data_IF_142119181344
#
_entry.id   IF_142119181344
#
_cell.length_a   1.000
_cell.length_b   1.000
_cell.length_c   1.000
_cell.angle_alpha   90.00
_cell.angle_beta   90.00
_cell.angle_gamma   90.00
#
_symmetry.space_group_name_H-M   'P 1'
#
loop_
_entity.id
_entity.type
_entity.pdbx_description
1 polymer ?
#
# COMPACT_ATOMS: atom_id res chain seq x y z
N UNK A 1 -10.14 14.21 28.89
CA UNK A 1 -11.25 13.74 28.13
C UNK A 1 -10.12 12.30 26.97
N UNK A 2 -10.84 11.46 27.70
CA UNK A 2 -9.99 10.13 26.72
C UNK A 2 -10.47 10.30 25.40
N UNK A 3 -9.31 10.45 24.40
CA UNK A 3 -10.22 9.68 22.96
C UNK A 3 -10.16 8.19 23.56
N UNK A 4 -10.63 7.74 23.28
CA UNK A 4 -10.29 5.93 22.91
C UNK A 4 -9.89 5.85 21.77
N UNK A 5 -9.09 5.98 21.52
CA UNK A 5 -8.27 5.37 20.60
C UNK A 5 -8.94 3.86 20.43
N UNK A 6 -9.58 3.60 19.27
CA UNK A 6 -9.83 2.25 18.90
C UNK A 6 -9.66 1.95 17.90
N UNK A 7 -8.80 1.09 17.71
CA UNK A 7 -7.81 -0.04 17.28
C UNK A 7 -8.55 -0.62 15.79
N UNK A 8 -8.55 -0.33 14.79
CA UNK A 8 -9.13 0.05 13.97
C UNK A 8 -8.84 -1.60 13.28
N UNK A 9 -7.38 -1.85 13.05
CA UNK A 9 -7.23 -3.53 12.84
C UNK A 9 -7.77 -3.75 13.93
N UNK A 10 -7.76 -3.80 15.16
CA UNK A 10 -8.16 -5.28 16.45
C UNK A 10 -9.30 -5.17 15.91
N UNK A 11 -10.32 -4.20 15.55
CA UNK A 11 -11.55 -4.28 15.45
C UNK A 11 -12.11 -4.88 14.09
N UNK A 12 -11.00 -5.14 13.15
CA UNK A 12 -11.38 -5.24 11.45
C UNK A 12 -10.89 -6.78 11.38
N UNK A 13 -10.37 -7.24 12.85
CA UNK A 13 -9.48 -8.74 12.61
C UNK A 13 -10.72 -9.14 13.76
N UNK A 14 -11.44 -8.79 14.42
CA UNK A 14 -12.52 -9.46 15.49
C UNK A 14 -13.99 -9.28 14.30
N UNK A 15 -14.13 -8.80 13.71
CA UNK A 15 -15.10 -8.61 12.47
C UNK A 15 -15.08 -9.86 11.34
N UNK A 16 -14.00 -10.01 11.02
CA UNK A 16 -13.69 -10.77 9.80
C UNK A 16 -13.80 -12.14 10.01
N UNK A 17 -12.74 -12.66 11.83
CA UNK A 17 -12.60 -14.11 12.51
C UNK A 17 -14.46 -13.82 13.07
N UNK A 18 -15.18 -13.12 13.34
CA UNK A 18 -16.55 -13.41 13.50
C UNK A 18 -17.21 -14.14 12.51
N UNK A 19 -17.06 -13.00 11.16
CA UNK A 19 -17.84 -13.23 10.36
C UNK A 19 -17.21 -15.05 9.68
N UNK A 20 -16.23 -14.98 9.93
CA UNK A 20 -15.53 -15.91 9.06
C UNK A 20 -15.07 -17.88 9.86
N UNK A 21 -15.51 -17.46 11.56
CA UNK A 21 -15.41 -18.17 12.29
C UNK A 21 -16.59 -18.91 12.86
N UNK A 22 -17.69 -17.60 13.40
CA UNK A 22 -18.89 -18.18 13.45
C UNK A 22 -19.99 -18.04 12.73
N UNK A 23 -20.34 -16.73 11.55
CA UNK A 23 -21.51 -16.17 10.50
C UNK A 23 -21.43 -17.58 9.61
N UNK A 24 -20.18 -17.58 8.69
CA UNK A 24 -20.07 -18.64 7.46
C UNK A 24 -20.66 -20.08 7.96
N UNK A 25 -20.06 -20.54 8.90
CA UNK A 25 -20.73 -21.88 9.40
C UNK A 25 -21.85 -22.37 9.37
N UNK A 26 -22.60 -21.39 10.47
CA UNK A 26 -24.43 -21.25 9.91
C UNK A 26 -24.94 -20.93 9.54
N UNK A 27 -24.79 -20.45 8.40
CA UNK A 27 -25.41 -19.82 6.50
C UNK A 27 -25.44 -21.72 5.98
N UNK A 28 -27.12 -21.63 5.16
CA UNK A 28 -27.04 -22.73 4.73
C UNK A 28 -25.99 -22.85 3.50
N UNK A 29 -25.89 -23.66 2.65
CA UNK A 29 -25.50 -23.55 1.71
C UNK A 29 -26.52 -22.90 0.41
N UNK A 30 -25.71 -21.75 -0.03
CA UNK A 30 -26.31 -20.65 -1.11
C UNK A 30 -25.75 -19.66 -1.64
N UNK A 31 -26.78 -18.64 -1.88
CA UNK A 31 -25.93 -17.62 -2.13
C UNK A 31 -25.89 -16.02 -1.20
N UNK A 32 -26.46 -16.30 0.00
CA UNK A 32 -25.82 -15.70 1.12
C UNK A 32 -24.48 -16.71 1.59
N UNK A 33 -23.89 -17.60 1.72
CA UNK A 33 -22.63 -18.02 1.68
C UNK A 33 -21.71 -17.62 1.16
N UNK A 34 -22.09 -17.24 -0.32
CA UNK A 34 -21.41 -16.99 -1.31
C UNK A 34 -20.87 -15.21 -1.23
N UNK A 35 -22.20 -14.83 -0.61
CA UNK A 35 -22.10 -12.87 -0.43
C UNK A 35 -21.54 -12.88 0.68
N UNK A 36 -21.76 -13.55 1.51
CA UNK A 36 -20.46 -13.05 2.81
C UNK A 36 -19.12 -13.52 2.72
N UNK A 37 -19.21 -14.60 1.67
CA UNK A 37 -16.84 -14.94 0.95
C UNK A 37 -16.82 -13.59 0.23
N UNK A 38 -17.38 -13.23 -0.03
CA UNK A 38 -17.44 -12.09 -1.28
C UNK A 38 -17.22 -10.93 -0.45
N UNK A 39 -17.80 -10.68 0.98
CA UNK A 39 -17.74 -9.53 2.23
C UNK A 39 -16.68 -9.71 2.71
N UNK A 40 -16.07 -11.08 2.93
CA UNK A 40 -14.58 -11.54 4.06
C UNK A 40 -13.48 -10.91 2.65
N UNK A 41 -13.75 -11.29 1.54
CA UNK A 41 -12.42 -11.10 0.55
C UNK A 41 -12.76 -9.92 -0.06
N UNK A 42 -13.34 -8.52 0.22
CA UNK A 42 -13.07 -7.33 0.21
C UNK A 42 -12.80 -6.66 1.49
N UNK A 43 -13.40 -7.43 2.49
CA UNK A 43 -12.43 -6.75 4.04
C UNK A 43 -11.18 -6.75 3.95
N UNK A 44 -10.65 -8.73 3.68
CA UNK A 44 -9.48 -8.56 3.75
C UNK A 44 -8.38 -7.62 2.45
N UNK A 45 -9.07 -7.65 1.29
CA UNK A 45 -8.34 -6.33 0.47
C UNK A 45 -8.70 -4.71 0.93
N UNK A 46 -9.33 -4.58 1.86
CA UNK A 46 -9.24 -3.82 2.78
C UNK A 46 -8.25 -3.80 3.73
N UNK A 47 -7.96 -4.65 4.43
CA UNK A 47 -7.27 -4.86 5.61
C UNK A 47 -5.54 -4.92 4.92
N UNK A 48 -5.21 -5.15 3.70
CA UNK A 48 -3.55 -5.13 3.18
C UNK A 48 -3.97 -3.80 2.36
N UNK A 49 -4.81 -2.68 2.45
CA UNK A 49 -4.56 -1.18 2.07
C UNK A 49 -3.13 -0.73 3.04
N UNK A 50 -2.30 -0.25 2.23
CA UNK A 50 -1.34 0.21 2.72
C UNK A 50 -1.51 1.20 3.85
N UNK A 51 -2.95 1.97 3.66
CA UNK A 51 -3.16 2.91 4.60
C UNK A 51 -3.58 2.66 5.80
N UNK A 52 -3.91 1.07 5.94
CA UNK A 52 -4.12 0.63 7.59
C UNK A 52 -3.22 -0.51 7.85
N UNK A 53 -1.89 -0.59 7.64
CA UNK A 53 -0.80 -1.10 8.01
C UNK A 53 0.11 -0.21 8.05
N UNK A 54 0.22 0.48 8.99
CA UNK A 54 1.39 1.83 9.44
C UNK A 54 2.49 1.18 9.67
N UNK A 55 3.38 0.25 9.79
CA UNK A 55 4.40 -0.35 9.29
C UNK A 55 5.21 -0.67 8.34
N UNK A 56 3.84 -0.83 7.00
CA UNK A 56 4.18 -1.20 5.71
C UNK A 56 4.57 0.70 5.31
N UNK A 57 3.30 1.59 5.63
CA UNK A 57 3.25 2.60 4.69
C UNK A 57 5.03 3.81 5.53
N UNK A 58 4.74 3.00 6.63
CA UNK A 58 6.01 3.49 7.37
C UNK A 58 7.65 3.48 6.21
N UNK A 59 7.26 1.97 6.13
CA UNK A 59 9.09 1.86 4.91
C UNK A 59 8.57 2.30 3.54
N UNK A 60 7.31 2.35 3.19
CA UNK A 60 6.90 2.66 2.05
C UNK A 60 7.33 4.43 1.92
N UNK A 61 7.31 5.16 2.77
CA UNK A 61 7.47 6.50 3.15
C UNK A 61 9.24 6.63 3.10
N UNK A 62 9.67 5.43 3.87
CA UNK A 62 10.97 5.71 3.70
C UNK A 62 11.96 5.55 2.68
N UNK A 63 11.47 4.38 1.89
CA UNK A 63 11.94 4.15 0.94
C UNK A 63 11.42 5.55 -0.69
N UNK A 64 10.55 6.02 -0.52
CA UNK A 64 10.08 7.53 -1.08
C UNK A 64 11.21 8.08 -1.15
N UNK A 65 11.40 8.31 0.16
CA UNK A 65 11.88 9.58 0.05
C UNK A 65 14.28 9.80 -0.04
N UNK A 66 14.15 7.87 0.29
CA UNK A 66 15.79 7.36 -0.05
C UNK A 66 15.90 7.72 -1.44
N UNK A 67 14.56 7.35 -2.60
CA UNK A 67 14.86 7.80 -3.91
C UNK A 67 14.91 8.65 -4.63
N UNK A 68 13.93 9.95 -3.68
CA UNK A 68 13.72 11.31 -3.44
C UNK A 68 15.24 11.96 -3.16
N UNK A 69 15.96 11.73 -2.18
CA UNK A 69 17.50 11.87 -1.86
C UNK A 69 18.75 11.48 -3.12
N UNK A 70 18.13 10.48 -3.41
CA UNK A 70 19.27 9.78 -4.63
C UNK A 70 18.83 10.98 -6.05
N UNK A 71 17.69 11.31 -6.09
CA UNK A 71 17.54 11.95 -6.80
C UNK A 71 17.67 13.66 -6.65
N UNK A 72 18.24 13.77 -5.73
CA UNK A 72 18.79 15.19 -5.37
C UNK A 72 17.42 16.14 -5.15
N UNK A 73 16.41 15.38 -4.75
CA UNK A 73 15.28 16.37 -3.81
C UNK A 73 15.73 16.69 -2.54
N UNK A 74 15.79 18.07 -1.60
CA UNK A 74 15.75 17.94 -0.82
C UNK A 74 14.69 17.06 0.60
N UNK A 75 15.38 17.34 1.73
CA UNK A 75 14.51 16.37 2.75
C UNK A 75 13.13 16.88 2.94
N UNK A 76 12.26 15.67 2.96
CA UNK A 76 10.88 15.90 3.29
C UNK A 76 10.61 16.78 4.65
N UNK A 77 10.14 18.29 5.25
CA UNK A 77 9.97 18.42 6.23
C UNK A 77 9.07 18.04 6.94
N UNK A 78 8.05 17.05 6.29
CA UNK A 78 6.53 16.41 7.23
C UNK A 78 7.01 14.63 7.06
N UNK A 79 7.46 14.32 8.58
CA UNK A 79 7.50 13.08 8.98
C UNK A 79 6.48 12.18 9.72
N UNK A 80 5.40 13.21 9.01
CA UNK A 80 4.25 11.93 9.16
C UNK A 80 4.57 10.85 8.36
N UNK A 81 4.23 9.89 8.75
CA UNK A 81 4.35 8.17 8.12
C UNK A 81 2.64 7.49 7.44
N UNK A 82 1.84 9.11 6.81
CA UNK A 82 1.08 9.23 6.30
C UNK A 82 0.84 8.53 4.37
N UNK A 83 -0.54 8.43 4.31
CA UNK A 83 -0.65 8.30 2.69
C UNK A 83 -0.75 9.88 2.20
N UNK A 84 -1.02 10.70 2.54
CA UNK A 84 -0.98 11.72 1.87
C UNK A 84 0.59 12.49 2.07
N UNK A 85 1.20 12.49 2.89
CA UNK A 85 2.61 12.64 2.84
C UNK A 85 3.39 11.64 1.87
N UNK A 86 2.94 10.32 2.03
CA UNK A 86 3.27 9.58 0.70
C UNK A 86 3.23 9.99 -0.46
N UNK A 87 1.87 10.35 -1.25
CA UNK A 87 1.14 10.65 -2.40
C UNK A 87 1.95 11.90 -2.72
N UNK A 88 1.96 12.88 -2.24
CA UNK A 88 2.86 13.86 -2.58
C UNK A 88 3.85 13.82 -2.41
N UNK A 89 4.67 13.27 -1.61
CA UNK A 89 6.91 13.04 -2.31
C UNK A 89 6.30 12.18 -3.24
N UNK A 90 6.02 11.20 -3.74
CA UNK A 90 5.63 10.28 -4.94
C UNK A 90 5.79 11.02 -6.49
N UNK A 91 4.78 12.59 -6.41
CA UNK A 91 4.10 13.65 -7.20
C UNK A 91 5.82 14.13 -7.24
N UNK A 92 6.68 14.80 -6.39
CA UNK A 92 7.62 15.54 -6.50
C UNK A 92 8.48 14.48 -7.16
N UNK A 93 8.47 13.29 -6.40
CA UNK A 93 10.02 12.57 -7.72
C UNK A 93 9.10 12.31 -9.13
N UNK A 94 7.92 12.33 -9.41
CA UNK A 94 8.05 11.79 -10.70
C UNK A 94 7.78 13.28 -11.35
N UNK A 95 7.61 14.44 -10.97
CA UNK A 95 7.61 15.56 -11.76
C UNK A 95 9.12 16.42 -12.12
N UNK A 96 9.92 15.69 -11.41
CA UNK A 96 11.55 15.18 -11.35
C UNK A 96 11.75 14.67 -12.74
N UNK A 97 11.20 13.61 -12.36
CA UNK A 97 11.85 12.27 -13.54
C UNK A 97 11.43 12.96 -14.93
N UNK A 98 9.64 13.69 -14.64
CA UNK A 98 9.33 13.86 -15.96
C UNK A 98 10.43 15.10 -16.78
N UNK A 99 10.83 15.86 -16.10
CA UNK A 99 11.24 17.10 -16.14
C UNK A 99 12.68 16.84 -16.96
N UNK A 100 13.86 15.86 -15.90
CA UNK A 100 15.09 15.30 -16.68
C UNK A 100 14.58 14.94 -17.80
N UNK A 101 13.52 13.68 -18.30
CA UNK A 101 13.23 13.25 -19.20
C UNK A 101 13.36 14.05 -19.97
N UNK A 102 11.84 15.08 -19.93
CA UNK A 102 12.29 16.54 -21.09
C UNK A 102 13.48 16.65 -21.84
N UNK A 103 13.87 17.12 -20.94
CA UNK A 103 15.13 18.04 -21.50
C UNK A 103 16.18 17.44 -21.66
N UNK A 104 16.27 15.84 -21.67
CA UNK A 104 17.43 15.35 -22.56
C UNK A 104 18.91 15.08 -21.52
N UNK A 105 18.64 14.92 -20.32
CA UNK A 105 19.29 14.59 -19.49
C UNK A 105 19.26 13.27 -18.61
N UNK A 106 19.59 11.77 -19.67
CA UNK A 106 18.96 10.80 -18.85
C UNK A 106 20.38 10.64 -18.21
N UNK A 107 20.59 10.72 -16.94
CA UNK A 107 21.34 10.58 -15.89
C UNK A 107 21.24 8.78 -15.87
N UNK A 108 22.41 8.16 -15.94
CA UNK A 108 22.05 6.42 -15.94
C UNK A 108 21.81 5.87 -14.40
N UNK A 109 22.37 7.04 -13.27
CA UNK A 109 22.11 7.11 -12.12
C UNK A 109 20.19 7.32 -11.79
N UNK A 110 19.78 7.79 -12.53
CA UNK A 110 18.50 8.09 -12.28
C UNK A 110 17.76 6.82 -12.98
N UNK A 111 18.14 6.52 -13.73
CA UNK A 111 17.57 5.09 -14.52
C UNK A 111 17.54 4.27 -13.83
N UNK A 112 18.82 3.90 -12.95
CA UNK A 112 18.78 2.56 -12.45
C UNK A 112 17.87 2.65 -10.92
N UNK A 113 17.98 3.88 -10.52
CA UNK A 113 16.77 3.91 -9.35
C UNK A 113 15.78 3.85 -9.38
N UNK A 114 15.37 4.41 -11.01
CA UNK A 114 13.70 4.39 -10.93
C UNK A 114 13.28 3.23 -11.33
N UNK A 115 14.55 2.15 -11.86
CA UNK A 115 14.17 0.65 -11.92
C UNK A 115 14.02 0.23 -10.94
N UNK A 116 14.84 0.53 -9.79
CA UNK A 116 14.92 -0.19 -8.43
C UNK A 116 14.03 -0.41 -7.42
N UNK A 117 13.24 1.17 -7.74
CA UNK A 117 12.06 1.26 -6.96
C UNK A 117 10.79 0.72 -7.43
N UNK A 118 10.92 0.40 -8.86
CA UNK A 118 9.08 0.04 -9.74
C UNK A 118 9.19 -1.11 -9.57
N UNK A 119 10.33 -2.06 -9.43
CA UNK A 119 10.22 -3.49 -9.30
C UNK A 119 9.29 -3.83 -8.25
N UNK A 120 10.14 -3.70 -7.00
CA UNK A 120 9.23 -3.28 -5.55
C UNK A 120 7.82 -3.41 -5.47
N UNK A 121 7.96 -2.17 -5.76
CA UNK A 121 6.64 -0.74 -5.58
C UNK A 121 5.32 -1.90 -6.83
N UNK A 122 6.00 -1.99 -7.67
CA UNK A 122 4.52 -3.11 -8.18
C UNK A 122 4.29 -4.47 -7.81
N UNK A 123 5.96 -4.88 -7.43
CA UNK A 123 5.59 -6.27 -6.56
C UNK A 123 4.06 -5.87 -5.54
N UNK A 124 4.55 -4.88 -5.01
CA UNK A 124 3.98 -4.84 -3.71
C UNK A 124 2.20 -4.37 -4.17
N UNK A 125 1.54 -3.51 -5.58
CA UNK A 125 0.51 -3.34 -5.61
C UNK A 125 0.02 -4.45 -6.50
N UNK A 126 0.52 -5.23 -7.01
CA UNK A 126 -0.21 -6.44 -7.23
C UNK A 126 -1.13 -6.96 -6.21
N UNK A 127 -1.95 -7.21 -6.47
CA UNK A 127 -2.76 -8.15 -5.59
C UNK A 127 -2.79 -9.37 -5.30
N UNK A 128 -2.71 -9.28 -3.76
CA UNK A 128 -2.05 -11.21 -3.59
C UNK A 128 -2.98 -12.32 -4.51
N UNK A 129 -3.82 -12.12 -4.55
CA UNK A 129 -4.84 -12.81 -5.53
C UNK A 129 -3.96 -13.29 -7.21
N UNK A 130 -3.68 -11.98 -7.83
CA UNK A 130 -2.79 -11.67 -8.93
C UNK A 130 -1.43 -12.61 -8.84
N UNK A 131 -1.16 -12.62 -8.17
CA UNK A 131 0.26 -12.96 -7.65
C UNK A 131 0.39 -14.33 -7.66
N UNK A 132 -0.71 -15.10 -7.59
CA UNK A 132 -0.90 -16.80 -7.34
C UNK A 132 -0.86 -17.26 -8.94
N UNK A 133 -1.22 -16.22 -9.67
CA UNK A 133 -1.46 -16.67 -11.29
C UNK A 133 -0.29 -16.18 -12.37
N UNK A 134 1.00 -15.89 -11.28
CA UNK A 134 2.08 -15.34 -12.19
C UNK A 134 3.16 -17.07 -12.25
N UNK A 135 4.10 -17.39 -13.16
CA UNK A 135 4.87 -18.53 -13.43
C UNK A 135 6.31 -17.94 -12.60
N UNK A 136 6.69 -18.89 -11.45
CA UNK A 136 7.26 -18.77 -10.56
C UNK A 136 9.06 -18.59 -11.14
#
# INVERSE_FOLDING_TARGET
MTVYSTDLTMLLSTITDTLGLRVAPALPDGPARLELAGVLEQLDNLADRLAWDQTRLGQACERTEELAGRLGLAPDPALAADVYTLRRRRREVSELLRTAYREGVPDESVVASVLEFSEQDVQEQISNGLRAGLPG
#
